data_IF_744973502787
#
_entry.id   IF_744973502787
#
_cell.length_a   1.000
_cell.length_b   1.000
_cell.length_c   1.000
_cell.angle_alpha   90.00
_cell.angle_beta   90.00
_cell.angle_gamma   90.00
#
_symmetry.space_group_name_H-M   'P 1'
#
loop_
_entity.id
_entity.type
_entity.pdbx_description
1 polymer ?
#
# COMPACT_ATOMS: atom_id res chain seq x y z
N UNK A 1 28.55 44.28 20.52
CA UNK A 1 26.43 43.95 20.71
C UNK A 1 25.92 43.27 19.60
N UNK A 2 25.78 41.91 20.00
CA UNK A 2 25.23 41.50 20.35
C UNK A 2 23.63 42.25 19.41
N UNK A 3 22.83 40.46 18.38
CA UNK A 3 22.12 39.55 18.81
C UNK A 3 20.41 39.66 18.57
N UNK A 4 20.28 39.06 18.13
CA UNK A 4 18.35 39.63 17.31
C UNK A 4 18.04 39.41 16.19
N UNK A 5 18.27 38.48 14.96
CA UNK A 5 17.14 37.89 13.93
C UNK A 5 17.35 36.93 13.99
N UNK A 6 17.62 35.76 14.64
CA UNK A 6 17.20 34.48 14.51
C UNK A 6 16.34 34.18 14.82
N UNK A 7 15.00 33.15 14.02
CA UNK A 7 13.54 33.37 14.44
C UNK A 7 12.67 34.22 13.53
N UNK A 8 12.41 33.70 12.49
CA UNK A 8 11.26 32.96 12.37
C UNK A 8 11.14 31.88 11.41
N UNK A 9 11.90 30.18 11.58
CA UNK A 9 11.66 29.26 11.17
C UNK A 9 10.14 29.06 10.46
N UNK A 10 9.58 29.89 9.97
CA UNK A 10 8.09 29.72 9.11
C UNK A 10 7.61 27.99 9.36
N UNK A 11 6.59 28.08 10.26
CA UNK A 11 5.45 27.30 10.43
C UNK A 11 5.58 25.87 9.31
N UNK A 12 6.87 24.77 9.18
CA UNK A 12 5.69 23.50 8.66
C UNK A 12 4.87 23.38 9.22
N UNK A 13 3.54 23.30 8.57
CA UNK A 13 2.30 22.84 9.23
C UNK A 13 2.86 21.06 8.75
N UNK A 14 2.78 20.44 9.26
CA UNK A 14 2.41 18.86 9.21
C UNK A 14 1.94 18.52 7.67
N UNK A 15 2.25 18.42 6.93
CA UNK A 15 1.99 17.77 5.75
C UNK A 15 1.30 16.70 6.43
N UNK A 16 -0.21 16.52 6.16
CA UNK A 16 -0.90 15.41 6.13
C UNK A 16 -0.59 14.34 5.79
N UNK A 17 -0.91 13.24 6.54
CA UNK A 17 -0.11 12.03 6.01
C UNK A 17 -0.76 12.02 4.57
N UNK A 18 0.44 11.96 3.36
CA UNK A 18 -0.28 11.72 1.91
C UNK A 18 -0.49 10.16 2.25
N UNK A 19 -1.85 9.91 1.39
CA UNK A 19 -2.15 8.69 1.15
C UNK A 19 -1.24 7.81 0.31
N UNK A 20 -0.20 7.23 0.92
CA UNK A 20 1.15 6.71 0.27
C UNK A 20 0.33 5.09 -0.55
N UNK A 21 -0.25 5.09 -1.49
CA UNK A 21 -0.75 3.89 -2.56
C UNK A 21 0.63 3.52 -2.89
N UNK A 22 0.76 1.90 -2.94
CA UNK A 22 1.76 1.03 -3.83
C UNK A 22 1.58 1.50 -5.10
N UNK A 23 2.46 1.19 -5.83
CA UNK A 23 2.37 1.44 -7.76
C UNK A 23 1.71 0.84 -8.45
N UNK A 24 1.57 -0.10 -7.64
CA UNK A 24 0.19 -1.64 -8.25
C UNK A 24 -1.36 -0.67 -8.36
N UNK A 25 -1.48 -0.31 -6.91
CA UNK A 25 -2.78 0.68 -7.06
C UNK A 25 -2.95 1.76 -7.68
N UNK A 26 -1.66 2.62 -8.20
CA UNK A 26 -1.75 3.77 -8.79
C UNK A 26 -1.80 3.68 -10.01
N UNK A 27 -1.52 2.19 -10.61
CA UNK A 27 -1.54 1.73 -12.20
C UNK A 27 -3.14 1.65 -12.16
N UNK A 28 -3.38 0.78 -11.05
CA UNK A 28 -5.09 0.09 -11.23
C UNK A 28 -5.85 1.18 -11.32
N UNK A 29 -6.03 2.34 -10.39
CA UNK A 29 -6.27 3.75 -10.51
C UNK A 29 -6.51 4.18 -12.13
N UNK A 30 -5.58 4.80 -12.43
CA UNK A 30 -4.90 4.70 -13.75
C UNK A 30 -5.71 3.94 -14.97
N UNK A 31 -5.72 3.04 -14.83
CA UNK A 31 -6.60 1.88 -16.18
C UNK A 31 -7.91 2.42 -15.96
N UNK A 32 -8.55 2.52 -14.86
CA UNK A 32 -9.75 2.51 -14.55
C UNK A 32 -10.29 4.20 -14.79
N UNK A 33 -9.68 5.04 -14.72
CA UNK A 33 -9.52 6.09 -15.08
C UNK A 33 -9.49 6.89 -16.40
N UNK A 34 -8.91 5.85 -17.01
CA UNK A 34 -8.43 5.50 -18.95
C UNK A 34 -9.43 5.34 -19.05
N UNK A 35 -9.77 4.17 -18.87
CA UNK A 35 -11.24 3.77 -19.27
C UNK A 35 -12.23 4.05 -18.94
N UNK A 36 -12.53 4.75 -18.22
CA UNK A 36 -13.33 6.14 -18.25
C UNK A 36 -13.77 6.87 -18.81
N UNK A 37 -12.31 7.87 -19.72
CA UNK A 37 -12.58 8.13 -20.44
C UNK A 37 -12.56 8.10 -21.86
N UNK A 38 -12.17 6.75 -22.25
CA UNK A 38 -12.35 6.02 -22.99
C UNK A 38 -13.88 5.86 -23.23
N UNK A 39 -14.50 5.08 -22.42
CA UNK A 39 -15.92 4.77 -22.55
C UNK A 39 -16.65 6.36 -22.76
N UNK A 40 -16.64 7.24 -22.35
CA UNK A 40 -17.42 8.74 -22.47
C UNK A 40 -16.91 9.18 -23.84
N UNK A 41 -15.46 9.03 -24.68
CA UNK A 41 -15.57 9.45 -25.89
C UNK A 41 -16.15 8.66 -26.67
N UNK A 42 -16.17 7.00 -25.93
CA UNK A 42 -17.45 6.05 -27.17
C UNK A 42 -18.34 6.69 -27.38
N UNK A 43 -19.17 7.33 -26.19
CA UNK A 43 -20.20 7.78 -26.21
C UNK A 43 -20.89 8.81 -26.78
N UNK A 44 -19.59 9.30 -27.09
CA UNK A 44 -20.07 11.04 -28.18
C UNK A 44 -19.72 10.37 -29.22
N UNK A 45 -19.00 9.32 -29.47
CA UNK A 45 -18.95 8.52 -31.00
C UNK A 45 -17.48 8.92 -31.24
N UNK A 46 -16.22 9.27 -30.36
CA UNK A 46 -15.34 9.17 -30.74
C UNK A 46 -14.33 7.81 -30.08
N UNK A 47 -13.70 7.30 -30.92
CA UNK A 47 -13.60 5.51 -30.85
C UNK A 47 -11.66 5.82 -30.83
N UNK A 48 -11.19 6.73 -31.03
CA UNK A 48 -9.69 6.89 -31.12
C UNK A 48 -8.98 6.48 -30.28
N UNK A 49 -9.29 6.40 -29.11
CA UNK A 49 -8.40 5.88 -27.56
C UNK A 49 -8.58 4.61 -27.63
N UNK A 50 -7.30 4.32 -27.41
CA UNK A 50 -6.86 2.54 -27.44
C UNK A 50 -7.37 1.92 -25.85
N UNK A 51 -8.06 1.01 -25.95
CA UNK A 51 -8.22 0.16 -24.16
C UNK A 51 -6.70 0.00 -23.99
N UNK A 52 -6.44 0.52 -22.22
CA UNK A 52 -5.79 0.00 -21.82
C UNK A 52 -3.90 -0.66 -21.97
N UNK A 53 -4.16 -2.10 -22.30
CA UNK A 53 -3.51 -2.50 -22.38
C UNK A 53 -2.84 -2.42 -23.92
N UNK A 54 -3.55 -1.96 -24.63
CA UNK A 54 -2.63 -1.50 -26.34
C UNK A 54 -2.81 0.49 -26.24
N UNK A 55 -2.88 1.13 -24.90
CA UNK A 55 -2.56 2.34 -24.76
C UNK A 55 -0.88 2.71 -24.93
N UNK A 56 -0.14 3.47 -25.69
CA UNK A 56 0.98 3.37 -25.89
C UNK A 56 1.63 4.11 -24.52
N UNK A 57 2.90 3.97 -24.44
CA UNK A 57 3.56 4.14 -23.31
C UNK A 57 3.45 5.84 -22.39
N UNK A 58 3.64 6.62 -23.30
CA UNK A 58 3.38 7.70 -23.22
C UNK A 58 1.99 8.08 -22.26
N UNK A 59 0.70 7.46 -22.98
CA UNK A 59 -0.23 7.85 -22.43
C UNK A 59 -0.58 7.42 -21.09
N UNK A 60 0.14 5.62 -21.11
CA UNK A 60 -0.55 5.56 -19.33
C UNK A 60 0.71 6.14 -18.38
N UNK A 61 1.71 6.53 -18.87
CA UNK A 61 2.55 7.53 -17.90
C UNK A 61 1.80 8.71 -17.95
N UNK A 62 1.04 9.83 -18.51
CA UNK A 62 0.76 10.62 -18.75
C UNK A 62 -0.75 10.22 -17.39
N UNK A 63 -1.45 9.52 -17.64
CA UNK A 63 -2.38 8.61 -16.62
C UNK A 63 -2.05 8.23 -15.27
N UNK A 64 -0.79 7.90 -15.42
CA UNK A 64 -0.21 8.01 -14.04
C UNK A 64 0.10 9.34 -12.75
N UNK A 65 0.90 10.25 -13.82
CA UNK A 65 1.71 11.30 -13.17
C UNK A 65 0.00 11.99 -13.24
N UNK A 66 -1.47 12.23 -13.42
CA UNK A 66 -2.35 12.31 -12.97
C UNK A 66 -3.15 11.93 -11.88
N UNK A 67 -2.75 10.75 -11.88
CA UNK A 67 -3.33 10.00 -9.87
C UNK A 67 -2.52 10.78 -9.22
N UNK A 68 -1.14 10.49 -9.52
CA UNK A 68 -0.10 10.84 -8.70
C UNK A 68 -0.77 12.78 -8.31
N UNK A 69 -1.02 13.44 -8.96
CA UNK A 69 -1.71 14.56 -8.83
C UNK A 69 -2.30 14.83 -7.46
N UNK A 70 -3.45 14.41 -8.10
CA UNK A 70 -4.70 13.53 -7.36
C UNK A 70 -4.58 13.74 -6.12
N UNK A 71 -3.47 12.03 -5.93
CA UNK A 71 -3.04 11.55 -4.33
C UNK A 71 -2.91 12.80 -3.45
N UNK A 72 -1.44 13.44 -4.45
CA UNK A 72 -0.69 14.78 -3.59
C UNK A 72 -1.68 15.66 -3.02
N UNK A 73 -2.98 16.12 -4.26
CA UNK A 73 -3.55 17.39 -4.13
C UNK A 73 -5.16 17.10 -3.75
N UNK A 74 -5.36 16.31 -2.98
CA UNK A 74 -6.96 15.82 -2.44
C UNK A 74 -7.80 16.30 -2.63
N UNK A 75 -7.29 18.01 -2.59
CA UNK A 75 -8.25 19.54 -2.36
C UNK A 75 -8.21 19.83 -4.03
N UNK A 76 -7.87 19.30 -4.86
CA UNK A 76 -7.77 19.71 -6.34
C UNK A 76 -8.74 19.84 -6.96
N UNK A 77 -9.45 21.34 -7.38
CA UNK A 77 -10.57 20.68 -8.27
C UNK A 77 -10.46 20.75 -9.52
N UNK A 78 -11.53 20.71 -10.44
CA UNK A 78 -11.84 20.12 -11.86
C UNK A 78 -10.40 20.73 -12.69
N UNK A 79 -9.73 21.60 -12.79
CA UNK A 79 -9.24 22.64 -13.63
C UNK A 79 -8.01 22.28 -13.21
N UNK A 80 -7.26 21.71 -12.04
CA UNK A 80 -6.04 21.94 -11.65
C UNK A 80 -5.23 20.53 -12.10
N UNK A 81 -6.17 19.50 -12.77
CA UNK A 81 -5.27 18.40 -13.22
C UNK A 81 -4.71 18.81 -14.50
N UNK A 82 -5.39 19.60 -15.28
CA UNK A 82 -5.50 20.35 -16.88
C UNK A 82 -4.24 21.12 -16.45
N UNK A 83 -4.11 22.55 -15.76
CA UNK A 83 -3.49 23.34 -15.50
C UNK A 83 -1.89 22.21 -15.06
N UNK A 84 -1.55 21.17 -14.43
CA UNK A 84 -0.88 20.32 -14.30
C UNK A 84 -0.25 19.74 -15.25
N UNK A 85 -1.21 19.82 -16.13
CA UNK A 85 -0.68 18.97 -17.46
C UNK A 85 -0.23 19.62 -18.64
N UNK A 86 -1.20 21.22 -18.84
CA UNK A 86 -0.44 21.87 -19.65
C UNK A 86 0.96 22.39 -18.98
N UNK A 87 1.16 22.42 -17.78
CA UNK A 87 2.78 22.84 -16.86
C UNK A 87 3.76 21.68 -17.36
N UNK A 88 3.20 20.43 -17.18
CA UNK A 88 3.93 19.60 -17.86
C UNK A 88 4.54 19.58 -19.12
N UNK A 89 3.72 19.69 -19.87
CA UNK A 89 3.92 19.83 -21.34
C UNK A 89 4.45 20.65 -21.85
N UNK A 90 4.27 22.01 -21.06
CA UNK A 90 5.11 23.27 -21.55
C UNK A 90 6.17 23.01 -21.56
N UNK A 91 7.05 21.88 -19.89
CA UNK A 91 8.14 21.69 -19.55
C UNK A 91 9.00 20.83 -20.80
N UNK A 92 8.19 19.88 -21.43
CA UNK A 92 8.34 19.01 -22.24
C UNK A 92 8.65 20.08 -23.56
N UNK A 93 8.45 20.92 -23.62
CA UNK A 93 8.66 21.78 -24.93
C UNK A 93 6.90 21.80 -25.97
N UNK A 94 6.02 21.49 -25.93
CA UNK A 94 4.83 21.45 -26.31
C UNK A 94 3.92 23.01 -26.34
N UNK A 95 3.49 22.95 -27.40
CA UNK A 95 2.70 24.37 -27.49
C UNK A 95 1.28 23.92 -27.80
N UNK A 96 0.26 24.96 -28.49
CA UNK A 96 -0.64 25.13 -28.91
C UNK A 96 -0.99 25.11 -30.41
N UNK A 97 -1.76 24.33 -30.84
CA UNK A 97 -1.86 23.48 -32.03
C UNK A 97 -3.37 23.27 -32.61
N UNK A 98 -3.63 23.60 -33.63
CA UNK A 98 -5.08 22.87 -34.02
C UNK A 98 -5.43 21.86 -33.90
N UNK A 99 -4.63 20.72 -34.27
CA UNK A 99 -4.80 19.48 -34.19
C UNK A 99 -3.45 18.67 -33.60
N UNK A 100 -3.52 17.74 -32.67
CA UNK A 100 -2.34 17.03 -32.24
C UNK A 100 -1.12 16.62 -33.31
N UNK A 101 -0.22 17.37 -33.43
CA UNK A 101 1.23 16.24 -33.58
C UNK A 101 1.94 16.73 -32.79
N UNK A 102 2.55 15.23 -32.87
CA UNK A 102 3.31 14.80 -32.02
C UNK A 102 4.97 14.76 -32.49
N UNK A 103 5.44 15.18 -33.56
CA UNK A 103 6.30 15.35 -34.47
C UNK A 103 6.86 16.96 -33.79
N UNK A 104 5.97 18.06 -33.68
CA UNK A 104 5.72 19.21 -33.70
C UNK A 104 5.53 19.78 -32.36
N UNK A 105 5.05 18.70 -31.67
CA UNK A 105 4.33 18.73 -29.99
C UNK A 105 3.82 19.91 -29.84
N UNK A 106 2.50 20.04 -30.91
CA UNK A 106 1.52 20.46 -30.77
C UNK A 106 0.03 20.14 -30.45
N UNK A 107 -0.41 20.45 -29.56
CA UNK A 107 -2.04 19.98 -29.12
C UNK A 107 -2.88 21.04 -28.58
N UNK A 108 -4.30 20.57 -28.96
CA UNK A 108 -5.76 22.01 -29.09
C UNK A 108 -5.50 21.80 -27.58
N UNK A 109 -5.57 21.34 -26.92
CA UNK A 109 -5.57 21.44 -25.28
C UNK A 109 -4.95 22.34 -24.84
N UNK A 110 -4.13 22.98 -25.25
CA UNK A 110 -2.82 23.62 -24.62
C UNK A 110 -3.49 25.26 -24.41
N UNK A 111 -4.64 25.58 -24.08
CA UNK A 111 -5.33 26.68 -23.16
C UNK A 111 -5.99 26.33 -21.97
N UNK A 112 -6.28 27.68 -21.53
CA UNK A 112 -6.60 27.59 -20.34
C UNK A 112 -7.88 26.54 -19.93
N UNK A 113 -8.37 26.05 -18.93
CA UNK A 113 -9.37 24.92 -18.87
C UNK A 113 -10.53 25.86 -18.78
N UNK A 114 -11.14 26.84 -18.67
CA UNK A 114 -12.45 27.94 -18.97
C UNK A 114 -12.32 27.41 -20.73
N UNK A 115 -11.54 27.52 -21.57
CA UNK A 115 -11.51 27.70 -23.21
C UNK A 115 -11.60 26.18 -23.84
N UNK A 116 -11.43 25.26 -22.66
CA UNK A 116 -11.88 23.86 -23.13
C UNK A 116 -12.90 23.63 -24.11
N UNK A 117 -13.48 22.98 -24.90
CA UNK A 117 -14.60 22.48 -25.22
C UNK A 117 -14.94 21.57 -23.98
N UNK A 118 -16.33 21.60 -24.28
CA UNK A 118 -17.42 21.16 -22.60
C UNK A 118 -16.79 19.56 -22.51
N UNK A 119 -16.46 19.37 -23.51
CA UNK A 119 -16.13 17.57 -23.94
C UNK A 119 -14.90 17.21 -23.16
N UNK A 120 -14.15 18.08 -23.40
CA UNK A 120 -12.38 17.79 -22.70
C UNK A 120 -12.56 18.22 -21.27
N UNK A 121 -13.50 19.60 -20.98
CA UNK A 121 -13.51 19.64 -19.35
C UNK A 121 -14.45 18.45 -18.84
N UNK A 122 -15.36 18.06 -19.39
CA UNK A 122 -15.51 16.97 -18.39
C UNK A 122 -14.95 15.26 -18.24
N UNK A 123 -14.08 15.24 -19.11
CA UNK A 123 -12.76 14.24 -19.23
C UNK A 123 -11.77 14.01 -17.89
N UNK A 124 -11.54 15.89 -17.53
CA UNK A 124 -10.77 15.93 -16.10
C UNK A 124 -11.27 15.86 -15.03
N UNK A 125 -12.77 16.36 -15.50
CA UNK A 125 -13.96 16.26 -13.94
C UNK A 125 -14.36 14.68 -14.12
N UNK A 126 -14.35 14.00 -14.86
CA UNK A 126 -14.52 12.18 -14.84
C UNK A 126 -13.48 11.65 -14.29
N UNK A 127 -11.92 12.01 -14.82
CA UNK A 127 -10.73 11.29 -14.59
C UNK A 127 -10.48 11.69 -12.95
N UNK A 128 -10.90 12.58 -12.41
CA UNK A 128 -10.60 13.51 -11.31
C UNK A 128 -11.57 12.17 -10.16
N UNK A 129 -12.94 11.79 -10.25
CA UNK A 129 -13.78 11.72 -9.79
C UNK A 129 -13.41 10.15 -9.68
N UNK A 130 -13.00 9.62 -10.57
CA UNK A 130 -12.34 8.07 -10.59
C UNK A 130 -10.88 7.94 -9.59
N UNK A 131 -10.17 8.72 -9.89
CA UNK A 131 -9.13 8.64 -8.98
C UNK A 131 -9.70 9.00 -7.09
N UNK A 132 -10.36 9.79 -7.12
CA UNK A 132 -11.03 10.01 -5.40
C UNK A 132 -11.53 8.92 -5.12
N UNK A 133 -12.89 8.86 -5.49
CA UNK A 133 -13.90 7.06 -5.44
C UNK A 133 -12.54 6.03 -5.16
N UNK A 134 -11.62 5.78 -6.25
CA UNK A 134 -11.26 4.88 -6.22
C UNK A 134 -9.64 4.41 -4.96
N UNK A 135 -8.99 5.65 -5.13
CA UNK A 135 -8.09 5.99 -4.21
C UNK A 135 -8.10 5.79 -2.56
N UNK A 136 -9.10 6.16 -1.97
CA UNK A 136 -9.62 5.53 -0.73
C UNK A 136 -9.66 3.63 -0.41
N UNK A 137 -10.40 3.66 -1.74
CA UNK A 137 -10.85 2.03 -1.50
C UNK A 137 -9.39 1.14 -1.71
N UNK A 138 -8.14 1.34 -2.96
CA UNK A 138 -7.35 1.07 -2.90
C UNK A 138 -6.46 1.26 -1.40
N UNK A 139 -6.50 2.16 -0.78
CA UNK A 139 -5.83 1.98 0.56
C UNK A 139 -6.21 1.09 1.44
N UNK A 140 -7.26 1.35 2.01
CA UNK A 140 -8.05 0.66 2.80
C UNK A 140 -7.98 -0.99 1.89
N UNK A 141 -7.80 -1.06 0.85
CA UNK A 141 -7.85 -2.67 0.40
C UNK A 141 -6.45 -3.11 0.71
N UNK A 142 -4.97 -1.64 0.54
CA UNK A 142 -3.45 -2.50 0.78
C UNK A 142 -3.68 -2.49 2.04
N UNK A 143 -4.83 -1.62 3.04
CA UNK A 143 -4.36 -1.31 4.65
C UNK A 143 -4.53 -2.90 4.49
N UNK A 144 -5.99 -3.67 4.34
CA UNK A 144 -6.84 -4.63 4.56
C UNK A 144 -5.64 -6.05 4.42
N UNK A 145 -4.76 -5.76 3.24
CA UNK A 145 -3.89 -6.48 2.75
C UNK A 145 -2.37 -6.60 3.34
N UNK A 146 -2.32 -5.44 4.43
CA UNK A 146 -1.05 -5.30 4.87
C UNK A 146 -1.22 -5.80 6.42
N UNK A 147 -2.48 -5.24 6.21
CA UNK A 147 -3.18 -6.41 8.47
C UNK A 147 -3.76 -7.31 7.88
N UNK A 148 -4.06 -7.65 6.42
CA UNK A 148 -4.05 -10.01 6.19
C UNK A 148 -2.61 -10.24 6.46
N UNK A 149 -2.17 -11.04 7.77
CA UNK A 149 -1.55 -11.89 8.32
C UNK A 149 -1.13 -12.62 6.81
N UNK A 150 0.26 -12.55 6.28
CA UNK A 150 0.23 -13.79 4.66
C UNK A 150 0.27 -15.04 5.15
N UNK A 151 -0.70 -15.52 4.93
CA UNK A 151 -0.58 -16.98 4.93
C UNK A 151 0.17 -17.22 4.20
N UNK A 152 1.56 -17.81 4.89
CA UNK A 152 2.73 -18.58 3.77
C UNK A 152 1.70 -19.89 3.18
N UNK A 153 1.67 -19.60 2.05
CA UNK A 153 1.37 -21.15 1.13
C UNK A 153 2.30 -22.02 1.64
N UNK A 154 2.22 -23.10 1.96
CA UNK A 154 2.93 -23.88 1.80
C UNK A 154 2.82 -24.21 0.06
N UNK A 155 3.48 -24.56 -0.92
CA UNK A 155 3.04 -24.89 -1.50
C UNK A 155 3.31 -26.41 -1.66
N UNK A 156 2.41 -27.07 -1.92
CA UNK A 156 1.80 -28.61 -1.91
C UNK A 156 0.30 -28.96 -1.91
N UNK A 157 -0.64 -29.01 -2.87
CA UNK A 157 -1.59 -29.49 -2.99
C UNK A 157 -2.37 -29.90 -2.25
N UNK A 158 -3.47 -29.59 -1.61
CA UNK A 158 -4.78 -30.26 -1.03
C UNK A 158 -4.86 -31.83 -1.11
N UNK A 159 -5.76 -32.41 0.75
CA UNK A 159 -6.30 -33.35 0.83
C UNK A 159 -5.55 -34.54 1.17
N UNK A 160 -6.22 -35.13 2.68
CA UNK A 160 -5.22 -35.84 3.14
C UNK A 160 -3.63 -35.47 3.35
N UNK A 161 -2.53 -35.63 3.01
CA UNK A 161 -1.40 -35.39 3.24
C UNK A 161 -0.77 -34.12 4.22
N UNK A 162 -2.05 -32.69 3.96
CA UNK A 162 -1.34 -31.62 5.05
C UNK A 162 -1.89 -32.12 6.28
N UNK A 163 -2.22 -32.81 6.53
CA UNK A 163 -2.20 -32.52 7.99
C UNK A 163 -1.44 -33.78 8.53
N UNK A 164 -0.85 -34.27 7.94
CA UNK A 164 0.07 -35.31 8.39
C UNK A 164 1.36 -34.54 8.27
N UNK A 165 1.82 -33.16 7.81
CA UNK A 165 3.02 -32.63 7.03
C UNK A 165 2.66 -31.26 7.80
N UNK A 166 1.28 -31.12 8.64
CA UNK A 166 1.36 -30.06 9.95
C UNK A 166 1.05 -30.37 10.91
N UNK A 167 1.13 -31.49 11.39
CA UNK A 167 1.43 -32.25 12.55
C UNK A 167 3.15 -32.55 12.79
N UNK A 168 3.84 -32.68 11.37
CA UNK A 168 5.14 -32.96 11.66
C UNK A 168 5.71 -31.36 11.21
N UNK A 169 5.35 -29.90 10.73
CA UNK A 169 5.66 -28.81 11.27
C UNK A 169 5.59 -28.75 12.39
N UNK A 170 4.51 -28.27 13.52
CA UNK A 170 4.26 -28.60 14.58
C UNK A 170 5.53 -28.93 15.63
N UNK A 171 5.91 -30.10 15.19
CA UNK A 171 6.73 -31.15 16.30
C UNK A 171 7.96 -30.59 16.42
N UNK A 172 8.13 -30.11 14.74
CA UNK A 172 9.39 -29.45 14.09
C UNK A 172 9.91 -28.14 15.20
N UNK A 173 9.11 -27.18 15.73
CA UNK A 173 8.93 -26.26 16.16
C UNK A 173 9.80 -26.26 17.52
N UNK A 174 11.51 -25.86 17.62
CA UNK A 174 12.23 -25.81 18.38
C UNK A 174 12.31 -24.23 19.23
N UNK A 175 12.41 -23.19 18.83
CA UNK A 175 11.65 -22.29 19.06
C UNK A 175 10.86 -21.18 18.82
N UNK A 176 10.03 -20.09 19.17
CA UNK A 176 9.58 -18.60 18.96
C UNK A 176 10.58 -17.85 19.22
N UNK A 177 10.67 -17.33 18.15
CA UNK A 177 11.76 -15.77 18.31
C UNK A 177 10.46 -14.42 18.49
N UNK A 178 11.13 -13.85 18.90
CA UNK A 178 10.08 -12.44 19.36
C UNK A 178 10.50 -11.62 18.43
N UNK A 179 9.89 -10.63 17.69
CA UNK A 179 10.76 -9.62 16.75
C UNK A 179 10.08 -8.46 16.34
N UNK A 180 10.84 -7.53 16.30
CA UNK A 180 10.07 -5.95 16.30
C UNK A 180 9.80 -6.03 15.24
N UNK A 181 9.38 -4.53 14.24
CA UNK A 181 8.92 -4.50 13.07
C UNK A 181 9.85 -4.66 11.80
N UNK A 182 11.06 -4.17 11.76
CA UNK A 182 12.98 -4.64 11.33
C UNK A 182 13.26 -6.42 11.30
N UNK A 183 12.56 -7.00 12.48
CA UNK A 183 13.05 -8.51 12.05
C UNK A 183 13.85 -9.07 13.19
N UNK A 184 14.64 -7.86 13.92
CA UNK A 184 14.82 -7.85 15.43
C UNK A 184 14.51 -8.63 16.27
N UNK A 185 15.20 -9.84 16.74
CA UNK A 185 15.60 -10.84 17.94
C UNK A 185 15.02 -10.03 19.42
N UNK A 186 13.57 -9.38 19.57
CA UNK A 186 13.66 -8.81 20.69
C UNK A 186 14.11 -10.61 21.91
N UNK A 187 13.59 -11.21 21.91
CA UNK A 187 13.74 -12.46 22.84
C UNK A 187 13.07 -13.84 22.30
N UNK A 188 13.68 -15.20 22.26
CA UNK A 188 13.22 -16.38 22.24
C UNK A 188 12.33 -16.65 23.23
N UNK A 189 11.46 -17.88 22.66
CA UNK A 189 10.80 -19.47 23.74
C UNK A 189 11.02 -19.94 23.46
N UNK A 190 11.44 -21.48 24.28
CA UNK A 190 11.34 -22.80 23.93
C UNK A 190 10.11 -22.86 24.07
N UNK A 191 9.05 -23.34 23.58
CA UNK A 191 7.76 -23.86 23.88
C UNK A 191 7.93 -25.70 24.90
N UNK A 192 7.10 -25.60 25.39
CA UNK A 192 6.83 -27.34 26.37
C UNK A 192 6.36 -27.77 25.43
N UNK A 193 6.11 -29.53 25.74
CA UNK A 193 5.22 -30.04 24.50
C UNK A 193 3.98 -29.72 25.13
N UNK A 194 3.25 -29.74 23.74
CA UNK A 194 1.73 -29.36 24.12
C UNK A 194 1.50 -28.28 24.33
N UNK A 195 2.15 -26.96 24.27
CA UNK A 195 1.55 -25.44 24.37
C UNK A 195 1.85 -25.22 22.86
N UNK A 196 2.18 -25.79 21.69
CA UNK A 196 1.50 -25.52 20.45
C UNK A 196 0.53 -26.79 20.04
N UNK A 197 0.00 -26.54 19.47
CA UNK A 197 -0.92 -27.57 19.06
C UNK A 197 -1.74 -27.21 17.87
N UNK A 198 -1.86 -27.96 16.90
CA UNK A 198 -2.68 -27.64 15.23
C UNK A 198 -4.10 -27.72 15.95
N UNK A 199 -4.51 -26.74 15.42
CA UNK A 199 -6.09 -26.52 16.03
C UNK A 199 -7.00 -25.38 14.44
N UNK A 200 -7.85 -25.94 13.47
CA UNK A 200 -8.11 -25.77 11.96
C UNK A 200 -7.30 -25.65 11.33
N UNK A 201 -6.47 -26.83 10.98
CA UNK A 201 -4.91 -26.19 10.61
C UNK A 201 -4.09 -25.43 10.92
N UNK A 202 -3.92 -24.53 11.87
CA UNK A 202 -3.45 -23.48 12.45
C UNK A 202 -2.63 -24.03 13.72
N UNK A 203 -0.65 -23.98 13.55
CA UNK A 203 -0.39 -23.97 15.07
C UNK A 203 -1.03 -22.75 15.85
N UNK A 204 -1.32 -23.25 17.38
CA UNK A 204 -1.75 -22.25 18.31
C UNK A 204 -0.40 -22.27 19.22
N UNK A 205 0.09 -21.45 19.70
CA UNK A 205 1.23 -21.27 20.94
C UNK A 205 -0.44 -21.02 21.70
N UNK A 206 -0.25 -21.78 23.37
CA UNK A 206 -1.38 -21.69 23.82
C UNK A 206 -0.50 -21.45 25.70
N UNK A 207 0.39 -20.06 25.33
CA UNK A 207 0.91 -19.36 26.71
C UNK A 207 1.00 -18.27 26.20
N UNK A 208 0.88 -17.49 27.51
CA UNK A 208 0.88 -16.18 28.18
C UNK A 208 2.32 -16.17 28.16
N UNK A 209 2.86 -14.85 27.30
CA UNK A 209 4.38 -14.48 28.01
C UNK A 209 4.43 -13.00 28.11
N UNK A 210 5.08 -13.30 29.77
CA UNK A 210 5.41 -12.17 30.26
C UNK A 210 6.71 -11.93 30.49
N UNK A 211 7.05 -10.61 30.44
CA UNK A 211 8.34 -9.55 30.02
C UNK A 211 8.77 -9.41 31.47
N UNK A 212 10.27 -9.82 31.88
CA UNK A 212 10.55 -8.78 33.35
C UNK A 212 10.45 -7.56 33.13
N UNK A 213 10.44 -7.26 34.49
CA UNK A 213 9.99 -5.44 35.06
C UNK A 213 11.20 -4.45 33.82
N UNK A 214 12.57 -4.98 33.93
CA UNK A 214 13.61 -4.36 34.02
C UNK A 214 14.20 -4.54 32.21
N UNK A 215 13.18 -4.52 31.17
CA UNK A 215 13.34 -4.54 30.09
C UNK A 215 12.36 -3.58 29.64
N UNK A 216 13.61 -2.40 28.57
CA UNK A 216 12.97 -0.92 27.94
C UNK A 216 11.93 -1.51 27.26
N UNK A 217 10.74 -0.40 27.01
CA UNK A 217 9.99 -0.55 26.19
C UNK A 217 9.90 -1.27 25.10
N UNK A 218 9.24 -2.30 24.58
CA UNK A 218 9.67 -3.36 23.41
C UNK A 218 8.07 -2.96 22.53
N UNK A 219 8.58 -3.37 21.40
CA UNK A 219 7.53 -3.19 20.60
C UNK A 219 7.72 -4.18 19.37
N UNK A 220 6.87 -5.40 20.04
CA UNK A 220 7.07 -6.65 19.62
C UNK A 220 5.51 -6.69 18.23
N UNK A 221 6.49 -7.20 16.78
CA UNK A 221 6.08 -6.79 15.88
C UNK A 221 5.21 -8.67 14.68
N UNK A 222 6.38 -9.33 15.82
CA UNK A 222 6.26 -10.88 14.66
C UNK A 222 6.62 -11.75 15.36
N UNK A 223 6.18 -12.80 15.25
CA UNK A 223 6.99 -14.38 15.90
C UNK A 223 7.29 -14.85 14.70
N UNK A 224 8.51 -15.54 15.18
CA UNK A 224 8.97 -16.17 13.93
C UNK A 224 9.28 -17.72 14.77
N UNK A 225 8.59 -19.16 13.90
CA UNK A 225 8.69 -20.22 14.76
C UNK A 225 10.17 -20.99 13.91
N UNK A 226 10.89 -21.24 14.71
CA UNK A 226 12.40 -21.98 14.21
C UNK A 226 12.33 -23.53 14.67
N UNK A 227 12.88 -24.34 13.52
CA UNK A 227 13.26 -25.52 13.86
C UNK A 227 14.72 -25.70 14.97
N UNK A 228 14.88 -27.15 14.76
CA UNK A 228 16.30 -27.05 15.70
C UNK A 228 17.68 -26.77 14.98
N UNK A 229 17.75 -26.48 13.92
CA UNK A 229 19.05 -25.72 12.90
C UNK A 229 18.90 -24.28 12.95
N UNK A 230 17.61 -23.76 13.56
CA UNK A 230 17.63 -22.36 14.04
C UNK A 230 16.79 -21.71 12.16
N UNK A 231 16.28 -22.72 11.45
CA UNK A 231 15.57 -22.04 10.36
C UNK A 231 14.08 -21.37 10.47
N UNK A 232 13.80 -20.56 9.73
CA UNK A 232 12.11 -20.20 10.06
C UNK A 232 11.52 -21.57 9.07
N UNK A 233 10.69 -21.67 10.08
CA UNK A 233 9.59 -22.87 9.66
C UNK A 233 8.20 -22.28 9.28
N UNK A 234 7.65 -21.29 9.96
CA UNK A 234 6.92 -20.11 9.69
C UNK A 234 6.54 -18.65 10.81
N UNK A 235 5.71 -18.11 10.07
CA UNK A 235 5.61 -16.41 10.81
C UNK A 235 4.40 -16.05 10.97
N UNK A 236 4.26 -15.48 12.34
CA UNK A 236 3.06 -14.40 12.61
C UNK A 236 3.88 -12.68 12.52
N UNK A 237 2.63 -11.95 12.00
CA UNK A 237 3.26 -10.64 12.30
C UNK A 237 2.00 -9.93 12.29
N UNK A 238 1.86 -9.18 13.10
CA UNK A 238 0.93 -8.27 13.48
C UNK A 238 0.54 -6.95 12.90
N UNK A 239 -0.45 -5.93 12.39
CA UNK A 239 -0.54 -4.78 12.06
C UNK A 239 0.33 -3.75 12.29
N UNK A 240 -0.17 -3.98 13.93
CA UNK A 240 0.14 -2.79 15.09
C UNK A 240 1.55 -3.64 15.85
N UNK A 241 2.21 -3.01 16.29
CA UNK A 241 3.07 -3.40 17.07
C UNK A 241 2.56 -3.54 18.53
N UNK A 242 2.59 -4.38 19.32
CA UNK A 242 2.32 -5.11 20.64
C UNK A 242 3.15 -4.59 21.63
N UNK A 243 2.96 -3.74 22.20
CA UNK A 243 3.56 -2.79 23.20
C UNK A 243 3.88 -3.32 24.26
N UNK A 244 5.25 -3.57 25.29
CA UNK A 244 5.12 -3.76 26.03
C UNK A 244 6.38 -3.32 27.35
N UNK A 245 6.23 -3.36 28.76
CA UNK A 245 7.46 -2.17 29.65
C UNK A 245 6.72 -2.02 30.70
N UNK A 246 7.35 -1.90 32.11
CA UNK A 246 6.40 -1.71 33.55
C UNK A 246 6.20 -3.02 33.65
N UNK A 247 6.30 -4.24 33.60
CA UNK A 247 5.91 -5.35 34.46
C UNK A 247 4.45 -6.09 34.37
N UNK A 248 4.12 -5.86 33.21
CA UNK A 248 2.81 -6.61 32.48
C UNK A 248 3.30 -6.67 30.58
N UNK A 249 3.85 -7.31 30.08
CA UNK A 249 3.17 -7.82 28.93
C UNK A 249 2.22 -8.51 28.97
N UNK A 250 0.49 -7.48 28.85
CA UNK A 250 -0.53 -8.40 28.93
C UNK A 250 -0.50 -8.18 27.29
N UNK A 251 -0.81 -9.74 26.78
CA UNK A 251 -1.17 -9.85 25.44
C UNK A 251 -2.37 -9.93 25.49
N UNK A 252 -3.16 -8.96 25.36
CA UNK A 252 -4.32 -8.71 25.32
C UNK A 252 -4.54 -8.48 24.03
N UNK A 253 -5.26 -9.20 22.78
CA UNK A 253 -6.12 -9.82 22.83
C UNK A 253 -5.60 -11.16 22.81
N UNK A 254 -4.21 -11.51 22.67
CA UNK A 254 -3.39 -12.77 21.90
C UNK A 254 -3.03 -13.53 22.92
N UNK A 255 -4.09 -14.37 23.95
CA UNK A 255 -3.95 -15.36 24.36
C UNK A 255 -3.63 -16.63 23.55
N UNK A 256 -3.26 -16.56 22.47
CA UNK A 256 -3.03 -17.33 21.38
C UNK A 256 -2.20 -16.54 20.39
N UNK A 257 -0.80 -17.02 19.64
CA UNK A 257 -0.32 -17.14 18.93
C UNK A 257 -0.59 -18.30 17.81
N UNK A 258 -1.15 -17.60 16.88
CA UNK A 258 -1.57 -18.51 15.14
C UNK A 258 -1.08 -18.67 14.20
N UNK A 259 0.02 -19.85 14.36
CA UNK A 259 0.63 -19.93 12.52
C UNK A 259 -0.27 -20.24 11.60
N UNK A 260 -0.36 -20.30 10.59
CA UNK A 260 -1.02 -20.99 9.19
C UNK A 260 0.37 -21.53 8.70
N UNK A 261 -0.17 -23.14 8.84
CA UNK A 261 0.84 -24.14 8.37
C UNK A 261 1.01 -24.87 7.01
#
# INVERSE_FOLDING_TARGET
MLSLLQGEISNRRAVSPGVDLSPVSKARIAEAAHETNRAYCAALGDDSQQPWDDAPEWQRVSALAGVEFHIENPGAGDSASHDNWVLQKHADGWTFGETKDAEKKEHPCMVPFDQLPSEQQAKDALFRHTVHALAPIFLEIERLEGARVREVIAEGDMASKGERKAKTLVNDIAELAFCDAKGAVLFKITPEPGEVQLRNGKAVFNRSVELKREKPRVELQQVVALDENGRNIARVRWAVPLIGGGGKLALVPARFIAFNL
#
